data_IF_776989819852
#
_entry.id   IF_776989819852
#
_cell.length_a   1.000
_cell.length_b   1.000
_cell.length_c   1.000
_cell.angle_alpha   90.00
_cell.angle_beta   90.00
_cell.angle_gamma   90.00
#
_symmetry.space_group_name_H-M   'P 1'
#
loop_
_entity.id
_entity.type
_entity.pdbx_description
1 polymer ?
#
# COMPACT_ATOMS: atom_id res chain seq x y z
N UNK A 1 -11.37 -12.22 6.51
CA UNK A 1 -10.75 -10.78 6.32
C UNK A 1 -10.18 -9.89 7.11
N UNK A 2 -9.51 -9.44 6.56
CA UNK A 2 -8.04 -8.74 7.33
C UNK A 2 -8.61 -6.89 7.07
N UNK A 3 -8.69 -6.15 8.09
CA UNK A 3 -9.46 -5.04 8.06
C UNK A 3 -8.53 -3.75 8.01
N UNK A 4 -7.06 -4.05 8.39
CA UNK A 4 -6.05 -2.96 8.22
C UNK A 4 -6.23 -2.26 7.28
N UNK A 5 -5.58 -0.82 7.34
CA UNK A 5 -5.98 -0.09 6.16
C UNK A 5 -7.37 -0.07 5.75
N UNK A 6 -8.12 -0.55 6.51
CA UNK A 6 -9.82 -0.23 6.18
C UNK A 6 -10.17 1.16 6.96
N UNK A 7 -11.09 2.04 6.40
CA UNK A 7 -11.57 3.07 7.16
C UNK A 7 -12.76 3.00 7.03
N UNK A 8 -13.63 2.85 7.83
CA UNK A 8 -15.57 2.91 7.52
C UNK A 8 -15.95 3.89 7.77
N UNK A 9 -16.59 4.67 6.56
CA UNK A 9 -17.57 5.71 6.71
C UNK A 9 -18.76 5.67 6.36
N UNK A 10 -19.82 6.14 6.90
CA UNK A 10 -21.07 5.99 7.11
C UNK A 10 -21.93 5.16 5.89
N UNK A 11 -21.52 3.88 6.35
CA UNK A 11 -22.18 2.47 5.49
C UNK A 11 -21.44 2.29 4.17
N UNK A 12 -19.99 2.61 4.07
CA UNK A 12 -19.06 2.06 3.13
C UNK A 12 -17.68 1.92 4.17
N UNK A 13 -17.01 0.98 3.20
CA UNK A 13 -15.20 0.50 4.03
C UNK A 13 -14.92 1.39 2.50
N UNK A 14 -13.65 2.26 2.86
CA UNK A 14 -12.73 2.78 2.09
C UNK A 14 -11.06 2.60 2.04
N UNK A 15 -10.90 1.50 1.53
CA UNK A 15 -8.83 1.70 1.54
C UNK A 15 -8.09 2.78 2.07
N UNK A 16 -7.71 2.83 2.97
CA UNK A 16 -6.66 3.82 3.45
C UNK A 16 -5.82 3.77 1.68
N UNK A 17 -5.24 5.52 1.46
CA UNK A 17 -3.69 5.69 0.50
C UNK A 17 -2.78 4.54 0.37
N UNK A 18 -2.67 3.74 1.33
CA UNK A 18 -1.54 2.98 1.71
C UNK A 18 -1.96 1.73 1.01
N UNK A 19 -3.17 1.73 2.16
CA UNK A 19 -3.93 -0.22 1.60
C UNK A 19 -3.98 -0.05 0.65
N UNK A 20 -4.33 1.17 -0.62
CA UNK A 20 -4.82 0.84 -2.07
C UNK A 20 -3.61 0.50 -2.79
N UNK A 21 -2.75 1.62 -2.01
CA UNK A 21 -1.07 1.68 -3.06
C UNK A 21 -0.48 0.15 -2.83
N UNK A 22 -0.60 -0.67 -1.95
CA UNK A 22 -0.35 -2.01 -1.43
C UNK A 22 -0.58 -3.29 -2.47
N UNK A 23 -2.27 -3.40 -2.24
CA UNK A 23 -2.99 -3.84 -3.00
C UNK A 23 -2.64 -3.78 -4.41
N UNK A 24 -2.66 -2.41 -4.98
CA UNK A 24 -2.25 -2.31 -6.38
C UNK A 24 -1.02 -2.97 -6.70
N UNK A 25 0.15 -3.01 -5.86
CA UNK A 25 1.45 -3.02 -6.49
C UNK A 25 1.75 -4.92 -6.03
N UNK A 26 0.97 -5.10 -5.25
CA UNK A 26 0.69 -6.76 -4.92
C UNK A 26 0.34 -7.43 -6.39
N UNK A 27 -1.14 -6.75 -6.57
CA UNK A 27 -1.71 -7.44 -7.89
C UNK A 27 -0.97 -7.04 -9.16
N UNK A 28 -0.77 -5.83 -9.06
CA UNK A 28 0.09 -4.85 -10.35
C UNK A 28 1.79 -4.74 -10.12
N UNK A 29 2.64 -6.38 -10.35
CA UNK A 29 3.82 -6.00 -10.49
C UNK A 29 4.57 -4.56 -10.88
N UNK A 30 4.35 -4.30 -12.19
CA UNK A 30 5.01 -3.77 -12.52
C UNK A 30 3.83 -1.73 -12.97
N UNK A 31 3.04 -1.95 -11.78
CA UNK A 31 2.02 -0.81 -11.76
C UNK A 31 3.12 0.84 -11.35
N UNK A 32 2.93 1.95 -12.56
CA UNK A 32 3.28 3.07 -12.43
C UNK A 32 2.20 4.12 -11.45
N UNK A 33 3.05 4.91 -10.89
CA UNK A 33 2.14 5.95 -9.94
C UNK A 33 2.97 7.54 -10.52
N UNK A 34 2.22 8.19 -10.72
CA UNK A 34 2.88 9.14 -10.95
C UNK A 34 3.25 10.64 -10.03
N UNK A 35 2.33 10.04 -9.06
CA UNK A 35 2.54 10.79 -7.32
C UNK A 35 2.45 10.00 -6.65
N UNK A 36 3.36 9.75 -5.82
CA UNK A 36 3.30 9.22 -4.38
C UNK A 36 3.80 10.31 -3.27
N UNK A 37 3.93 11.59 -3.45
CA UNK A 37 4.34 12.59 -2.17
C UNK A 37 3.62 12.14 -1.20
N UNK A 38 1.92 12.12 -0.92
CA UNK A 38 1.00 11.97 -0.15
C UNK A 38 1.28 10.36 0.56
N UNK A 39 1.66 9.16 0.39
CA UNK A 39 1.72 8.66 1.29
C UNK A 39 2.80 8.00 2.08
N UNK A 40 1.79 7.56 3.59
CA UNK A 40 2.50 6.97 4.67
C UNK A 40 3.39 6.14 4.21
N UNK A 41 4.58 6.22 4.13
CA UNK A 41 5.28 5.03 4.11
C UNK A 41 5.67 4.39 5.24
N UNK A 42 5.76 4.85 6.44
CA UNK A 42 5.42 4.10 8.19
C UNK A 42 4.25 3.10 8.46
N UNK A 43 2.99 3.82 7.83
CA UNK A 43 2.20 3.04 7.61
C UNK A 43 2.38 2.07 6.55
N UNK A 44 2.81 2.23 5.38
CA UNK A 44 2.93 1.22 4.45
C UNK A 44 3.98 -0.43 5.16
N UNK A 45 5.04 -0.16 5.73
CA UNK A 45 5.55 -1.52 6.34
C UNK A 45 4.94 -2.09 7.21
N UNK A 46 4.35 -2.07 7.72
CA UNK A 46 3.13 -2.95 8.79
C UNK A 46 2.49 -3.10 8.21
N UNK A 47 1.84 -2.77 6.98
CA UNK A 47 0.37 -3.02 6.16
C UNK A 47 1.20 -4.14 5.08
N UNK A 48 1.93 -4.06 4.60
CA UNK A 48 2.97 -4.99 3.80
C UNK A 48 2.96 -6.49 4.49
N UNK A 49 3.12 -6.22 5.62
CA UNK A 49 3.72 -7.49 6.27
C UNK A 49 2.06 -8.58 6.37
N UNK A 50 0.90 -7.99 6.13
CA UNK A 50 -0.56 -8.95 5.94
C UNK A 50 -0.38 -9.77 4.78
N UNK A 51 0.02 -9.17 3.95
CA UNK A 51 0.29 -9.87 2.44
C UNK A 51 1.07 -11.29 2.46
N UNK A 52 1.91 -11.49 3.32
CA UNK A 52 2.54 -12.75 3.65
C UNK A 52 3.42 -12.69 2.72
N UNK A 53 4.47 -11.44 1.83
CA UNK A 53 4.77 -11.75 0.58
C UNK A 53 6.33 -10.89 0.75
N UNK A 54 6.88 -11.43 0.69
CA UNK A 54 8.18 -10.76 0.86
C UNK A 54 8.57 -9.85 -0.27
N UNK A 55 8.60 -10.26 -1.59
CA UNK A 55 8.62 -9.61 -3.05
C UNK A 55 8.01 -8.29 -2.83
N UNK A 56 6.25 -8.28 -2.10
CA UNK A 56 5.49 -6.95 -2.30
C UNK A 56 6.56 -6.20 -1.07
N UNK A 57 7.21 -6.36 -0.16
CA UNK A 57 7.50 -5.69 0.24
C UNK A 57 9.32 -4.94 -0.14
N UNK A 58 10.06 -5.89 -0.91
CA UNK A 58 11.14 -5.13 -1.62
C UNK A 58 10.60 -4.23 -2.77
N UNK A 59 9.14 -4.34 -3.23
CA UNK A 59 8.81 -3.31 -4.03
C UNK A 59 8.82 -2.23 -3.52
N UNK A 60 7.73 -2.38 -2.67
CA UNK A 60 7.59 -1.29 -1.35
C UNK A 60 8.46 -0.08 -1.19
N UNK A 61 9.81 -1.06 -1.06
CA UNK A 61 11.29 0.05 -0.83
C UNK A 61 11.58 0.20 -2.03
N UNK A 62 11.53 0.35 -2.98
CA UNK A 62 11.64 0.52 -4.34
C UNK A 62 10.59 1.22 -4.69
N UNK A 63 9.43 1.81 -4.66
CA UNK A 63 8.70 2.80 -4.81
C UNK A 63 8.77 3.86 -3.98
N UNK A 64 9.06 3.79 -2.42
CA UNK A 64 9.66 4.48 -1.07
C UNK A 64 11.03 5.53 -2.08
N UNK A 65 12.20 4.56 -2.38
CA UNK A 65 13.03 5.32 -2.96
C UNK A 65 12.73 6.31 -4.06
N UNK A 66 11.98 5.31 -5.21
CA UNK A 66 11.95 6.36 -6.55
C UNK A 66 10.83 7.99 -5.78
N UNK A 67 10.23 8.01 -4.68
CA UNK A 67 9.54 9.05 -4.21
C UNK A 67 10.06 9.83 -3.60
N UNK A 68 11.59 9.70 -3.22
CA UNK A 68 12.01 10.61 -2.53
C UNK A 68 12.78 11.53 -3.68
#
# INVERSE_FOLDING_TARGET
>A
ANNQGIISKNGYSQASKERALLDMIYLFKNYHFDNLRNIDWEKCAPLAKIYKNKQLEIRLKKYQQYAQ
#
